data_IF_860589665244
#
_entry.id   IF_860589665244
#
_cell.length_a   1.000
_cell.length_b   1.000
_cell.length_c   1.000
_cell.angle_alpha   90.00
_cell.angle_beta   90.00
_cell.angle_gamma   90.00
#
_symmetry.space_group_name_H-M   'P 1'
#
loop_
_entity.id
_entity.type
_entity.pdbx_description
1 polymer ?
#
# COMPACT_ATOMS: atom_id res chain seq x y z
N UNK A 1 8.21 -21.11 -8.88
CA UNK A 1 7.47 -20.88 -7.42
C UNK A 1 8.43 -20.78 -6.48
N UNK A 2 8.49 -21.97 -5.71
CA UNK A 2 9.16 -22.23 -4.69
C UNK A 2 10.50 -21.66 -4.22
N UNK A 3 11.21 -21.28 -4.91
CA UNK A 3 12.55 -20.66 -5.20
C UNK A 3 12.60 -19.48 -4.49
N UNK A 4 11.31 -18.77 -5.46
CA UNK A 4 10.67 -17.13 -5.23
C UNK A 4 10.69 -17.12 -3.84
N UNK A 5 9.78 -18.12 -3.39
CA UNK A 5 9.17 -18.09 -2.41
C UNK A 5 10.11 -18.12 -1.14
N UNK A 6 10.82 -18.97 -0.76
CA UNK A 6 11.85 -19.60 0.08
C UNK A 6 12.90 -18.61 0.34
N UNK A 7 13.54 -17.90 -0.90
CA UNK A 7 14.44 -17.15 -0.98
C UNK A 7 13.98 -15.63 -0.19
N UNK A 8 12.89 -15.28 -1.24
CA UNK A 8 12.20 -14.26 -0.25
C UNK A 8 11.83 -13.97 1.32
N UNK A 9 11.52 -15.38 1.46
CA UNK A 9 10.81 -15.36 2.96
C UNK A 9 12.14 -15.49 4.40
N UNK A 10 13.49 -15.23 3.58
CA UNK A 10 14.78 -15.13 3.68
C UNK A 10 15.28 -13.48 3.98
N UNK A 11 14.95 -12.57 3.46
CA UNK A 11 14.98 -11.31 3.43
C UNK A 11 14.08 -10.79 4.01
N UNK A 12 14.78 -10.11 5.37
CA UNK A 12 14.01 -9.06 6.29
C UNK A 12 14.10 -7.48 5.55
N UNK A 13 13.39 -6.96 5.82
CA UNK A 13 13.50 -5.67 5.07
C UNK A 13 12.55 -4.97 5.83
N UNK A 14 13.29 -3.95 6.89
CA UNK A 14 12.15 -3.27 8.09
C UNK A 14 12.14 -1.76 7.59
N UNK A 15 11.27 -0.78 7.75
CA UNK A 15 11.17 0.68 7.32
C UNK A 15 10.42 0.95 8.43
N UNK A 16 10.45 2.22 9.05
CA UNK A 16 9.59 3.15 9.96
C UNK A 16 9.55 4.06 9.55
N UNK A 17 8.29 4.88 9.89
CA UNK A 17 8.13 6.18 10.05
C UNK A 17 7.24 6.55 11.25
N UNK A 18 5.58 5.91 11.55
CA UNK A 18 4.62 5.71 12.53
C UNK A 18 4.88 4.69 13.69
N UNK A 19 5.12 3.08 12.45
CA UNK A 19 4.95 2.05 12.23
C UNK A 19 6.06 1.73 12.07
N UNK A 20 6.40 0.26 12.43
CA UNK A 20 7.59 -0.90 12.37
C UNK A 20 7.28 -1.30 11.14
N UNK A 21 7.53 -1.25 9.78
CA UNK A 21 6.65 -2.23 8.89
C UNK A 21 8.01 -3.65 8.56
N UNK A 22 7.48 -5.00 8.65
CA UNK A 22 8.59 -5.52 7.76
C UNK A 22 9.06 -6.79 8.64
N UNK A 23 8.63 -6.72 9.63
CA UNK A 23 9.26 -7.36 10.57
C UNK A 23 8.58 -8.57 10.36
N UNK A 24 9.66 -9.82 10.44
CA UNK A 24 9.32 -11.48 10.69
C UNK A 24 7.75 -11.62 11.53
N UNK A 25 6.84 -12.29 11.16
CA UNK A 25 5.86 -12.72 11.62
C UNK A 25 4.41 -11.83 11.67
N UNK A 26 5.07 -10.64 11.03
CA UNK A 26 3.58 -9.36 10.69
C UNK A 26 3.75 -9.24 9.38
N UNK A 27 2.49 -8.87 8.91
CA UNK A 27 1.72 -8.55 7.89
C UNK A 27 0.62 -7.10 8.44
N UNK A 28 1.24 -6.44 7.40
CA UNK A 28 1.00 -4.87 7.57
C UNK A 28 -0.21 -4.64 6.53
N UNK A 29 -1.47 -3.72 6.41
CA UNK A 29 -2.13 -3.51 5.00
C UNK A 29 -1.98 -1.99 4.82
N UNK A 30 -2.03 -1.91 3.90
CA UNK A 30 -2.95 -0.61 3.30
C UNK A 30 -4.62 -0.62 3.32
N UNK A 31 -4.82 0.49 4.17
CA UNK A 31 -6.45 0.77 3.90
C UNK A 31 -6.65 1.75 3.09
N UNK A 32 -6.81 1.78 1.77
CA UNK A 32 -7.48 2.26 1.18
C UNK A 32 -9.04 2.56 0.47
N UNK A 33 -9.27 3.87 1.46
CA UNK A 33 -11.04 4.23 1.18
C UNK A 33 -11.06 5.26 0.00
N UNK A 34 -10.83 4.76 -1.09
CA UNK A 34 -11.58 5.39 -2.34
C UNK A 34 -12.60 6.00 -2.30
N UNK A 35 -13.37 6.88 -3.16
CA UNK A 35 -14.73 7.27 -3.23
C UNK A 35 -14.56 7.53 -4.77
N UNK A 36 -15.72 7.84 -5.57
CA UNK A 36 -15.87 7.44 -6.86
C UNK A 36 -15.81 9.59 -6.85
N UNK A 37 -16.30 10.23 -5.97
CA UNK A 37 -16.29 11.55 -5.84
C UNK A 37 -15.62 12.04 -4.77
N UNK A 38 -14.59 11.47 -4.16
CA UNK A 38 -13.88 11.86 -3.02
C UNK A 38 -15.01 12.44 -1.84
N UNK A 39 -16.10 12.30 -1.69
CA UNK A 39 -17.15 12.21 -0.81
C UNK A 39 -16.51 11.67 0.85
N UNK A 40 -16.40 12.97 1.77
CA UNK A 40 -15.93 12.73 3.26
C UNK A 40 -16.74 11.51 4.09
N UNK A 41 -17.87 11.56 3.83
CA UNK A 41 -18.80 10.53 4.73
C UNK A 41 -18.30 9.37 4.26
N UNK A 42 -18.30 8.84 2.93
CA UNK A 42 -17.75 7.63 2.20
C UNK A 42 -16.39 7.27 2.58
N UNK A 43 -15.46 8.11 2.38
CA UNK A 43 -14.69 8.01 2.69
C UNK A 43 -13.93 7.79 4.41
N UNK A 44 -14.88 8.24 5.24
CA UNK A 44 -14.57 8.85 6.80
C UNK A 44 -15.26 7.04 6.99
N UNK A 45 -16.28 6.24 6.28
CA UNK A 45 -16.98 5.54 6.86
C UNK A 45 -16.02 4.23 6.21
N UNK A 46 -15.51 4.15 5.24
CA UNK A 46 -14.89 3.17 4.48
C UNK A 46 -13.42 3.02 5.82
N UNK A 47 -12.76 4.30 6.33
CA UNK A 47 -11.71 4.33 7.44
C UNK A 47 -11.52 3.49 8.59
N UNK A 48 -13.45 3.91 9.11
CA UNK A 48 -14.00 3.42 9.84
C UNK A 48 -14.02 1.91 9.91
N UNK A 49 -14.78 1.00 9.05
CA UNK A 49 -14.59 -0.01 8.56
C UNK A 49 -13.29 -0.86 8.42
N UNK A 50 -12.62 -0.53 7.60
CA UNK A 50 -11.36 -1.17 8.01
C UNK A 50 -10.65 -0.93 9.28
N UNK A 51 -10.78 0.11 9.62
CA UNK A 51 -9.81 -0.11 11.15
C UNK A 51 -10.72 -1.04 12.05
N UNK A 52 -11.86 -1.34 11.88
CA UNK A 52 -12.12 -2.47 12.76
C UNK A 52 -12.14 -3.73 12.70
N UNK A 53 -11.72 -4.20 11.83
CA UNK A 53 -10.78 -5.29 10.83
C UNK A 53 -9.35 -5.14 10.93
N UNK A 54 -9.05 -4.31 11.31
CA UNK A 54 -7.24 -3.94 11.67
C UNK A 54 -6.54 -3.39 10.32
N UNK A 55 -7.05 -3.21 9.58
CA UNK A 55 -6.34 -2.34 8.47
C UNK A 55 -6.01 -0.80 8.61
N UNK A 56 -4.51 -0.98 7.96
CA UNK A 56 -4.21 0.56 7.69
C UNK A 56 -3.06 0.80 8.69
N UNK A 57 -2.00 0.10 9.06
CA UNK A 57 -1.08 -0.09 9.49
C UNK A 57 0.15 0.02 8.81
N UNK A 58 -0.12 -0.18 7.59
CA UNK A 58 1.21 0.04 6.62
C UNK A 58 0.90 1.38 5.81
N UNK A 59 -0.46 2.45 5.77
CA UNK A 59 -1.23 3.40 5.21
C UNK A 59 -2.76 3.72 5.46
N UNK A 60 -2.64 4.50 5.86
CA UNK A 60 -4.07 5.07 5.18
C UNK A 60 -4.35 5.53 3.63
N UNK A 61 -4.47 5.29 2.58
CA UNK A 61 -4.14 5.88 1.29
C UNK A 61 -5.15 5.64 0.47
N UNK A 62 -5.43 7.20 -0.19
CA UNK A 62 -6.60 7.01 -1.08
C UNK A 62 -6.05 7.85 -2.26
N UNK A 63 -6.22 7.13 -3.25
CA UNK A 63 -6.31 7.11 -4.68
C UNK A 63 -7.50 8.02 -5.08
N UNK A 64 -7.46 9.67 -5.24
CA UNK A 64 -8.23 10.92 -5.42
C UNK A 64 -8.96 10.69 -6.58
N UNK A 65 -10.24 11.11 -6.47
CA UNK A 65 -11.06 11.03 -8.01
C UNK A 65 -10.40 12.41 -8.47
N UNK A 66 -10.55 13.26 -7.85
CA UNK A 66 -9.84 14.71 -8.49
C UNK A 66 -7.91 14.95 -8.22
N UNK A 67 -7.84 15.67 -8.96
CA UNK A 67 -5.97 16.13 -8.73
C UNK A 67 -6.01 17.43 -8.46
N UNK A 68 -6.66 18.03 -7.73
CA UNK A 68 -6.95 19.48 -7.81
C UNK A 68 -6.29 19.83 -6.30
N UNK A 69 -5.36 20.76 -6.39
CA UNK A 69 -4.86 20.53 -5.16
C UNK A 69 -5.40 21.75 -3.56
N UNK A 70 -6.33 22.41 -4.29
CA UNK A 70 -7.18 22.57 -2.88
C UNK A 70 -8.39 20.59 -2.36
N UNK A 71 -8.70 20.41 -3.21
CA UNK A 71 -9.32 18.51 -2.91
C UNK A 71 -8.41 17.88 -1.67
N UNK A 72 -6.69 18.23 -2.75
CA UNK A 72 -5.65 17.20 -2.39
C UNK A 72 -5.02 17.60 -1.03
N UNK A 73 -5.32 18.38 -0.41
CA UNK A 73 -5.10 19.46 1.03
C UNK A 73 -6.17 18.92 1.76
N UNK A 74 -7.71 19.18 1.45
CA UNK A 74 -8.47 19.00 2.18
C UNK A 74 -8.54 17.27 2.79
N UNK A 75 -8.45 16.44 1.98
CA UNK A 75 -8.16 14.62 1.73
C UNK A 75 -6.81 14.92 2.84
N UNK A 76 -5.79 15.23 2.73
CA UNK A 76 -4.63 15.21 3.76
C UNK A 76 -4.90 15.60 4.94
N UNK A 77 -5.28 17.09 5.48
CA UNK A 77 -6.04 17.28 6.69
C UNK A 77 -7.32 16.88 7.09
N UNK A 78 -8.03 15.46 6.57
CA UNK A 78 -9.03 15.05 6.74
C UNK A 78 -8.54 13.98 7.58
N UNK A 79 -6.96 13.17 7.28
CA UNK A 79 -6.81 12.03 7.34
C UNK A 79 -6.00 12.12 8.41
N UNK A 80 -5.34 13.46 8.41
CA UNK A 80 -4.40 14.02 9.82
C UNK A 80 -5.33 14.11 10.62
N UNK A 81 -6.68 14.61 10.81
CA UNK A 81 -7.43 15.05 11.75
C UNK A 81 -7.57 13.70 11.92
N UNK A 82 -8.43 12.59 11.76
CA UNK A 82 -8.37 11.31 11.86
C UNK A 82 -7.44 10.78 12.50
N UNK A 83 -6.35 10.41 12.18
CA UNK A 83 -4.75 10.10 13.02
C UNK A 83 -4.78 10.74 14.61
N UNK A 84 -5.08 12.02 14.39
CA UNK A 84 -4.48 12.80 15.53
C UNK A 84 -5.82 12.55 16.30
N UNK A 85 -6.64 12.33 16.50
CA UNK A 85 -8.22 12.54 16.91
C UNK A 85 -8.49 11.21 17.79
N UNK A 86 -8.15 9.95 16.95
CA UNK A 86 -8.15 8.84 17.14
C UNK A 86 -6.58 8.04 17.72
N UNK A 87 -5.41 9.03 18.25
CA UNK A 87 -3.90 8.68 18.03
C UNK A 87 -3.68 7.29 17.40
N UNK A 88 -4.15 7.35 15.91
CA UNK A 88 -3.78 6.36 15.40
C UNK A 88 -2.46 6.10 15.05
N UNK A 89 -1.42 4.95 15.66
CA UNK A 89 -0.35 4.99 14.93
C UNK A 89 -0.14 4.27 13.16
N UNK A 90 -0.35 5.42 12.91
CA UNK A 90 -0.52 5.31 11.27
C UNK A 90 0.14 6.18 10.54
N UNK A 91 0.25 6.11 9.12
CA UNK A 91 0.35 7.24 8.06
C UNK A 91 -0.44 7.45 7.36
N UNK A 92 -0.55 8.73 6.97
CA UNK A 92 -1.55 9.05 5.60
C UNK A 92 -0.74 9.30 4.43
N UNK A 93 -1.66 9.01 3.16
CA UNK A 93 -1.18 9.05 1.84
C UNK A 93 -2.07 9.47 0.91
N UNK A 94 -2.08 10.86 0.02
CA UNK A 94 -2.97 10.70 -1.02
C UNK A 94 -2.25 10.52 -2.26
N UNK A 95 -2.67 9.37 -2.64
CA UNK A 95 -1.72 9.26 -4.15
C UNK A 95 -2.01 9.81 -4.99
N UNK A 96 -1.13 11.00 -4.91
CA UNK A 96 -1.30 12.14 -6.25
C UNK A 96 -0.05 12.16 -7.04
N UNK A 97 0.40 13.14 -7.95
CA UNK A 97 1.73 13.13 -8.78
C UNK A 97 2.56 13.70 -7.91
N UNK A 98 3.88 13.54 -7.50
CA UNK A 98 4.18 14.66 -6.67
C UNK A 98 4.98 15.54 -6.76
N UNK A 99 4.46 16.43 -7.94
CA UNK A 99 4.18 17.80 -8.12
C UNK A 99 3.47 18.60 -7.50
N UNK A 100 2.39 17.76 -7.31
CA UNK A 100 1.25 18.08 -6.17
C UNK A 100 1.50 18.16 -5.13
N UNK A 101 2.46 16.84 -4.47
CA UNK A 101 2.69 16.68 -2.97
C UNK A 101 3.77 17.92 -2.70
N UNK A 102 4.50 18.27 -3.31
CA UNK A 102 5.33 19.44 -3.19
C UNK A 102 5.01 20.28 -2.80
N UNK A 103 4.27 20.48 -4.17
CA UNK A 103 3.20 22.69 -3.48
C UNK A 103 2.55 22.27 -2.60
N UNK A 104 2.22 21.09 -1.94
CA UNK A 104 1.59 20.85 -1.26
C UNK A 104 2.22 20.75 0.30
N UNK A 105 3.76 20.16 0.15
CA UNK A 105 4.41 20.30 1.25
C UNK A 105 5.14 21.93 1.71
N UNK A 106 5.59 22.65 0.91
CA UNK A 106 6.21 23.79 0.55
C UNK A 106 4.95 25.06 1.31
N UNK A 107 3.75 24.41 1.56
CA UNK A 107 2.54 24.63 2.40
C UNK A 107 2.17 24.51 3.35
N UNK A 108 2.91 23.45 3.99
CA UNK A 108 3.00 22.84 5.37
C UNK A 108 1.68 22.23 5.23
N UNK A 109 1.15 21.60 4.61
CA UNK A 109 0.09 20.65 4.64
C UNK A 109 0.44 19.09 5.03
N UNK A 110 -0.20 18.49 5.79
CA UNK A 110 0.44 17.19 6.67
C UNK A 110 0.35 16.27 5.60
N UNK A 111 1.39 15.99 5.12
CA UNK A 111 2.11 14.92 4.53
C UNK A 111 2.74 14.12 5.14
N UNK A 112 2.26 12.69 5.32
CA UNK A 112 3.05 11.97 5.96
C UNK A 112 4.17 11.14 5.19
N UNK A 113 3.50 10.67 4.21
CA UNK A 113 3.79 10.11 3.05
C UNK A 113 4.05 10.58 1.33
N UNK A 114 5.09 10.84 1.08
CA UNK A 114 5.34 11.25 -0.59
C UNK A 114 4.92 10.36 -1.99
N UNK A 115 3.86 10.16 -2.34
CA UNK A 115 3.77 9.23 -3.28
C UNK A 115 4.13 9.22 -4.75
N UNK A 116 4.71 8.13 -5.05
CA UNK A 116 4.87 8.40 -6.71
C UNK A 116 4.95 7.04 -7.81
N UNK A 117 4.08 6.88 -8.34
CA UNK A 117 4.87 5.77 -9.27
C UNK A 117 5.66 6.08 -10.42
N UNK A 118 6.21 4.64 -10.35
CA UNK A 118 8.33 4.79 -11.02
C UNK A 118 8.38 3.40 -12.27
N UNK A 119 8.53 3.76 -13.18
CA UNK A 119 9.34 2.94 -14.03
C UNK A 119 10.57 2.83 -14.37
N UNK A 120 11.08 1.63 -15.07
CA UNK A 120 12.32 1.25 -14.96
C UNK A 120 12.95 1.89 -16.05
N UNK A 121 12.80 2.68 -16.61
CA UNK A 121 13.40 3.30 -18.06
C UNK A 121 13.32 5.16 -17.48
N UNK A 122 14.22 5.78 -18.17
CA UNK A 122 14.13 6.83 -18.26
C UNK A 122 12.72 7.67 -19.01
N UNK A 123 12.75 7.02 -19.94
CA UNK A 123 11.24 7.79 -20.93
C UNK A 123 10.23 7.27 -20.42
N UNK A 124 9.83 6.03 -19.49
CA UNK A 124 8.52 6.14 -18.77
C UNK A 124 8.38 6.45 -17.30
N UNK A 125 9.44 7.32 -17.07
CA UNK A 125 9.42 8.13 -15.89
C UNK A 125 8.87 9.45 -16.16
N UNK A 126 9.90 9.46 -17.70
CA UNK A 126 9.44 11.22 -18.87
C UNK A 126 7.89 11.03 -19.01
N UNK A 127 7.53 9.47 -19.35
CA UNK A 127 5.63 9.45 -19.78
C UNK A 127 4.78 9.85 -18.23
N UNK A 128 5.44 9.44 -17.39
CA UNK A 128 4.62 10.05 -15.95
C UNK A 128 4.76 11.09 -15.53
N UNK A 129 5.47 11.83 -15.97
CA UNK A 129 5.78 13.85 -16.00
C UNK A 129 7.28 13.81 -14.75
N UNK A 130 7.74 12.71 -14.51
CA UNK A 130 8.93 12.58 -13.63
C UNK A 130 10.09 12.59 -13.88
N UNK A 131 11.36 13.11 -13.11
CA UNK A 131 12.64 12.53 -13.16
C UNK A 131 13.07 12.23 -11.74
N UNK A 132 14.31 11.89 -11.84
CA UNK A 132 15.26 11.13 -10.81
C UNK A 132 14.95 12.94 -9.33
N UNK A 133 15.08 13.82 -10.45
CA UNK A 133 15.51 15.15 -9.78
C UNK A 133 14.27 16.11 -8.83
N UNK A 134 13.39 15.62 -9.65
CA UNK A 134 11.85 15.87 -9.01
C UNK A 134 11.30 14.98 -7.80
N UNK A 135 11.72 13.41 -8.32
CA UNK A 135 11.62 12.29 -6.43
C UNK A 135 12.61 13.28 -5.71
N UNK A 136 13.72 13.45 -6.02
CA UNK A 136 14.65 13.81 -5.12
C UNK A 136 14.19 15.35 -3.99
N UNK A 137 13.32 16.25 -4.65
CA UNK A 137 12.90 17.11 -4.40
C UNK A 137 11.48 16.91 -3.77
N UNK A 138 10.63 16.16 -3.88
CA UNK A 138 9.48 15.62 -3.17
C UNK A 138 10.02 14.89 -1.85
N UNK A 139 11.07 14.13 -2.24
CA UNK A 139 12.13 13.53 -1.03
C UNK A 139 12.04 14.13 -0.05
N UNK A 140 12.98 15.40 -0.19
CA UNK A 140 13.45 16.51 0.62
C UNK A 140 12.67 17.48 1.31
N UNK A 141 11.45 17.61 0.46
CA UNK A 141 10.05 18.59 0.73
C UNK A 141 9.26 18.07 2.27
N UNK A 142 8.87 16.22 1.60
CA UNK A 142 8.74 15.55 2.87
C UNK A 142 8.94 15.56 4.26
N UNK A 143 10.90 14.94 4.14
CA UNK A 143 11.86 15.09 5.11
C UNK A 143 11.46 16.00 5.69
N UNK A 144 11.21 17.59 5.12
CA UNK A 144 11.50 18.78 5.70
C UNK A 144 10.16 18.96 6.49
N UNK A 145 9.49 18.11 6.72
CA UNK A 145 7.76 18.43 8.04
C UNK A 145 8.28 17.68 8.59
N UNK A 146 9.40 16.37 8.64
CA UNK A 146 9.75 15.88 10.33
C UNK A 146 8.36 15.36 10.65
N UNK A 147 7.64 14.80 10.22
CA UNK A 147 6.46 14.03 10.99
C UNK A 147 6.64 12.63 11.33
N UNK A 148 7.45 11.91 11.09
CA UNK A 148 7.93 10.78 11.51
C UNK A 148 8.27 10.37 12.84
N UNK A 149 7.61 9.62 13.64
CA UNK A 149 7.85 9.33 15.05
C UNK A 149 8.71 8.00 15.60
N UNK A 150 8.85 7.28 14.85
CA UNK A 150 9.68 5.82 15.07
C UNK A 150 10.82 6.19 13.90
N UNK A 151 10.81 6.27 12.66
CA UNK A 151 11.50 6.48 12.08
C UNK A 151 11.25 7.68 11.02
N UNK A 152 11.82 7.75 9.46
CA UNK A 152 12.39 8.82 8.82
C UNK A 152 12.37 8.00 7.42
N UNK A 153 11.67 7.16 7.46
CA UNK A 153 11.19 6.74 5.44
C UNK A 153 10.50 7.36 5.26
N UNK A 154 9.77 8.20 4.13
CA UNK A 154 8.87 8.70 3.42
C UNK A 154 8.15 8.59 2.40
N UNK A 155 8.70 7.86 1.72
CA UNK A 155 8.84 7.80 -0.06
C UNK A 155 7.47 6.26 0.08
N UNK A 156 6.65 6.91 -0.67
CA UNK A 156 6.07 5.57 -1.37
C UNK A 156 6.09 5.56 -2.82
N UNK A 157 6.00 4.31 -3.09
CA UNK A 157 6.40 4.03 -4.92
C UNK A 157 5.35 3.01 -4.97
N UNK A 158 4.95 3.12 -6.42
CA UNK A 158 4.20 2.12 -6.90
C UNK A 158 4.89 1.96 -8.53
N UNK A 159 5.43 0.23 -8.74
CA UNK A 159 5.48 -0.42 -10.04
C UNK A 159 4.72 -1.53 -10.36
N UNK A 160 4.73 -2.05 -11.77
CA UNK A 160 4.02 -3.06 -12.22
C UNK A 160 4.80 -3.19 -13.41
N UNK A 161 4.99 -4.43 -13.50
CA UNK A 161 5.33 -5.61 -15.03
C UNK A 161 3.78 -4.57 -15.94
N UNK A 162 4.78 -4.33 -17.10
CA UNK A 162 4.12 -3.54 -18.33
C UNK A 162 4.31 -2.17 -18.21
N UNK A 163 4.37 -1.26 -17.66
CA UNK A 163 4.17 0.37 -17.21
C UNK A 163 5.08 0.61 -18.17
N UNK A 164 6.39 -0.05 -18.59
CA UNK A 164 7.41 0.52 -19.78
C UNK A 164 6.85 -0.26 -21.51
N UNK A 165 6.20 -1.12 -21.35
CA UNK A 165 5.80 -1.90 -22.54
C UNK A 165 4.72 -0.97 -22.99
N UNK A 166 3.73 -0.69 -21.83
CA UNK A 166 2.37 1.00 -22.50
C UNK A 166 3.03 1.91 -23.00
N UNK A 167 4.02 2.32 -21.91
CA UNK A 167 4.62 3.53 -22.82
C UNK A 167 5.31 3.51 -23.89
N UNK A 168 5.21 2.25 -24.51
CA UNK A 168 6.91 1.92 -25.68
C UNK A 168 8.10 2.02 -25.07
N UNK A 169 8.64 2.20 -24.14
CA UNK A 169 9.78 2.93 -23.54
C UNK A 169 10.52 1.62 -22.38
N UNK A 170 10.13 0.52 -23.15
CA UNK A 170 10.93 -0.80 -22.70
C UNK A 170 12.04 -1.16 -23.77
N UNK A 171 12.49 -0.61 -24.63
CA UNK A 171 13.52 -0.61 -25.44
C UNK A 171 14.00 -2.36 -26.17
N UNK A 172 13.08 -2.88 -26.31
CA UNK A 172 13.20 -4.32 -26.60
C UNK A 172 13.52 -5.23 -25.13
N UNK A 173 13.68 -4.78 -23.91
CA UNK A 173 13.37 -5.34 -22.56
C UNK A 173 12.42 -6.07 -22.02
N UNK A 174 12.39 -7.13 -21.30
CA UNK A 174 11.10 -7.43 -21.15
C UNK A 174 10.72 -7.12 -19.96
N UNK A 175 9.40 -7.20 -19.39
CA UNK A 175 8.50 -6.77 -18.20
C UNK A 175 9.51 -7.14 -16.58
N UNK A 176 9.91 -8.30 -17.40
CA UNK A 176 10.46 -8.60 -14.95
C UNK A 176 11.92 -7.81 -15.00
N UNK A 177 12.50 -7.47 -15.81
CA UNK A 177 13.93 -6.95 -16.05
C UNK A 177 13.95 -5.41 -15.81
N UNK A 178 12.86 -4.92 -16.23
CA UNK A 178 12.19 -3.36 -16.14
C UNK A 178 11.52 -3.28 -15.05
N UNK A 179 10.59 -3.80 -14.64
CA UNK A 179 10.25 -3.61 -13.26
C UNK A 179 11.04 -3.66 -12.24
N UNK A 180 11.95 -4.91 -11.81
CA UNK A 180 13.41 -4.75 -11.15
C UNK A 180 14.12 -3.50 -11.26
N UNK A 181 14.65 -3.24 -12.29
CA UNK A 181 15.13 -1.46 -12.39
C UNK A 181 14.17 -0.43 -11.76
N UNK A 182 13.00 -0.39 -11.75
CA UNK A 182 12.38 0.11 -11.20
C UNK A 182 12.38 0.29 -9.14
N UNK A 183 12.60 -0.71 -8.60
CA UNK A 183 13.30 -1.33 -7.45
C UNK A 183 14.45 -0.32 -7.09
N UNK A 184 15.23 -0.74 -8.22
CA UNK A 184 16.62 0.29 -8.17
C UNK A 184 16.61 1.94 -7.92
N UNK A 185 15.57 2.27 -8.73
CA UNK A 185 15.19 3.82 -8.54
C UNK A 185 14.52 3.90 -7.24
N UNK A 186 13.01 3.33 -6.48
CA UNK A 186 12.99 3.54 -5.54
C UNK A 186 14.08 2.99 -4.07
N UNK A 187 14.85 2.34 -4.45
CA UNK A 187 15.90 1.96 -2.85
C UNK A 187 16.48 3.35 -2.89
N UNK A 188 16.89 4.22 -4.01
CA UNK A 188 17.71 4.91 -3.47
C UNK A 188 16.87 6.73 -2.67
N UNK A 189 15.83 6.19 -2.48
CA UNK A 189 14.85 7.27 -1.72
C UNK A 189 14.37 6.98 -0.19
N UNK A 190 14.98 5.86 0.36
CA UNK A 190 14.62 5.44 1.60
C UNK A 190 12.86 5.16 1.63
N UNK A 191 11.97 4.69 0.65
CA UNK A 191 10.59 3.73 1.04
C UNK A 191 10.46 3.55 2.29
N UNK A 192 8.97 3.96 2.59
CA UNK A 192 8.76 3.36 3.83
C UNK A 192 7.92 2.17 3.07
N UNK A 193 7.45 2.47 1.77
CA UNK A 193 6.26 1.29 1.11
C UNK A 193 7.06 1.45 -0.75
N UNK A 194 7.11 0.25 -1.08
CA UNK A 194 7.11 -0.08 -2.07
C UNK A 194 6.46 -1.00 -2.74
N UNK A 195 5.25 -0.89 -3.73
CA UNK A 195 4.52 -2.30 -4.03
C UNK A 195 4.40 -2.17 -6.00
N UNK A 196 4.79 -3.47 -5.95
CA UNK A 196 3.84 -3.80 -7.12
C UNK A 196 2.26 -3.78 -7.74
N UNK A 197 1.96 -3.40 -8.48
CA UNK A 197 0.70 -3.62 -8.63
C UNK A 197 0.33 -4.60 -10.00
N UNK A 198 0.04 -6.24 -9.83
CA UNK A 198 0.04 -6.97 -10.03
C UNK A 198 -1.57 -7.40 -11.10
N UNK A 199 -1.52 -7.44 -11.71
CA UNK A 199 -2.75 -8.02 -12.99
C UNK A 199 -3.72 -6.16 -12.73
N UNK A 200 -3.22 -5.23 -13.19
CA UNK A 200 -4.06 -4.02 -13.24
C UNK A 200 -4.37 -3.66 -14.36
N UNK A 201 -3.16 -3.63 -15.52
CA UNK A 201 -2.84 -3.12 -16.55
C UNK A 201 -4.02 -3.69 -17.39
N UNK A 202 -3.92 -5.30 -17.45
CA UNK A 202 -4.73 -5.78 -18.44
C UNK A 202 -3.98 -7.18 -19.11
N UNK A 203 -4.71 -8.33 -19.39
CA UNK A 203 -4.38 -9.02 -20.27
C UNK A 203 -3.35 -8.76 -21.35
N UNK A 204 -3.32 -7.99 -21.88
CA UNK A 204 -2.33 -7.95 -22.91
C UNK A 204 -0.73 -7.86 -22.19
N UNK A 205 -0.61 -7.64 -20.88
CA UNK A 205 0.80 -8.06 -20.16
C UNK A 205 0.96 -9.10 -19.44
N UNK A 206 -0.37 -9.43 -18.66
CA UNK A 206 -0.79 -10.79 -17.62
C UNK A 206 -1.75 -11.12 -18.54
N UNK A 207 -1.97 -12.34 -19.00
CA UNK A 207 -3.60 -12.68 -19.89
C UNK A 207 -3.84 -13.57 -18.46
N UNK A 208 -3.48 -14.43 -17.57
CA UNK A 208 -4.22 -15.35 -16.75
C UNK A 208 -3.68 -15.37 -15.16
N UNK A 209 -4.77 -15.60 -14.34
CA UNK A 209 -3.87 -15.88 -12.75
C UNK A 209 -2.85 -16.31 -12.85
N UNK A 210 -2.68 -17.77 -13.86
CA UNK A 210 -0.97 -18.17 -13.53
C UNK A 210 0.19 -17.43 -13.68
N UNK A 211 -0.10 -16.35 -14.57
CA UNK A 211 1.09 -15.42 -15.16
C UNK A 211 0.93 -14.26 -14.08
N UNK A 212 0.00 -13.65 -13.91
CA UNK A 212 -0.57 -12.91 -12.35
C UNK A 212 0.80 -13.53 -11.34
N UNK A 213 0.11 -14.80 -10.67
CA UNK A 213 0.85 -15.13 -9.50
C UNK A 213 2.45 -15.44 -10.20
N UNK A 214 2.50 -15.88 -10.99
CA UNK A 214 3.99 -15.88 -11.51
C UNK A 214 4.59 -14.55 -11.29
N UNK A 215 4.49 -13.07 -12.02
CA UNK A 215 4.48 -11.86 -11.77
C UNK A 215 4.73 -11.46 -10.51
N UNK A 216 3.36 -11.36 -9.49
CA UNK A 216 3.47 -10.96 -7.95
C UNK A 216 5.06 -11.57 -7.32
N UNK A 217 4.72 -13.24 -7.58
CA UNK A 217 6.33 -13.58 -6.46
C UNK A 217 7.87 -13.07 -7.18
N UNK A 218 8.20 -13.16 -8.45
CA UNK A 218 9.19 -12.27 -8.91
C UNK A 218 9.41 -10.84 -8.73
N UNK A 219 8.31 -9.89 -8.71
CA UNK A 219 8.27 -8.82 -8.43
C UNK A 219 8.87 -8.93 -6.83
N UNK A 220 7.39 -9.82 -5.72
CA UNK A 220 8.30 -9.95 -4.31
C UNK A 220 9.32 -10.03 -3.77
N UNK A 221 10.20 -11.10 -4.44
CA UNK A 221 11.50 -11.62 -5.19
C UNK A 221 12.40 -10.81 -5.01
N UNK A 222 12.26 -9.93 -5.92
CA UNK A 222 13.75 -9.13 -6.67
C UNK A 222 13.49 -7.89 -5.83
N UNK A 223 12.32 -6.82 -5.42
CA UNK A 223 12.48 -6.32 -4.13
C UNK A 223 12.87 -6.08 -2.87
N UNK A 224 12.45 -7.38 -2.37
CA UNK A 224 13.25 -8.19 -1.36
C UNK A 224 14.53 -8.72 -1.03
N UNK A 225 15.50 -9.07 -2.47
CA UNK A 225 16.86 -9.54 -2.43
C UNK A 225 17.00 -7.75 -2.66
N UNK A 226 16.79 -6.66 -3.52
CA UNK A 226 17.19 -5.69 -3.84
C UNK A 226 17.17 -4.81 -2.20
N UNK A 227 16.49 -5.27 -1.35
CA UNK A 227 16.26 -4.58 -0.10
C UNK A 227 15.36 -2.97 0.12
N UNK A 228 13.96 -3.05 -0.90
CA UNK A 228 13.43 -2.79 -0.68
C UNK A 228 11.77 -2.89 -0.15
N UNK A 229 11.14 -2.19 0.81
CA UNK A 229 10.43 -2.61 1.73
C UNK A 229 8.75 -3.24 0.53
N UNK A 230 8.91 -4.53 0.37
CA UNK A 230 7.82 -4.97 -1.00
C UNK A 230 6.96 -4.87 -0.74
N UNK A 231 5.80 -4.82 -1.07
CA UNK A 231 4.32 -5.47 -0.47
C UNK A 231 3.76 -5.80 -2.20
N UNK A 232 2.38 -5.81 -2.07
CA UNK A 232 1.85 -6.25 -3.35
C UNK A 232 0.35 -5.85 -3.56
N UNK A 233 -0.08 -4.89 -4.47
CA UNK A 233 -1.25 -4.93 -4.60
C UNK A 233 -1.83 -6.09 -5.31
N UNK A 234 -2.64 -7.20 -5.12
CA UNK A 234 -3.07 -8.43 -4.91
C UNK A 234 -4.22 -8.65 -6.13
N UNK A 235 -4.06 -7.66 -7.38
CA UNK A 235 -5.51 -8.01 -8.42
C UNK A 235 -5.74 -8.38 -9.48
N UNK A 236 -6.75 -7.67 -10.18
CA UNK A 236 -7.34 -8.59 -11.69
C UNK A 236 -7.95 -7.32 -11.92
N UNK A 237 -8.11 -7.64 -13.50
CA UNK A 237 -9.04 -6.97 -14.24
C UNK A 237 -10.29 -7.63 -14.62
N UNK A 238 -11.36 -7.43 -14.47
CA UNK A 238 -12.99 -8.08 -15.45
C UNK A 238 -12.38 -8.25 -16.45
N UNK A 239 -11.33 -8.21 -17.29
CA UNK A 239 -11.19 -8.75 -18.55
C UNK A 239 -9.91 -9.23 -18.96
N UNK A 240 -9.54 -9.73 -17.93
CA UNK A 240 -8.53 -11.03 -17.79
C UNK A 240 -8.84 -12.29 -17.44
N UNK A 241 -8.16 -13.48 -17.58
CA UNK A 241 -8.48 -14.65 -17.29
C UNK A 241 -8.27 -15.12 -16.43
N UNK A 242 -9.05 -14.57 -15.30
CA UNK A 242 -8.44 -14.26 -13.43
C UNK A 242 -9.25 -14.11 -12.85
N UNK A 243 -9.69 -14.71 -11.70
CA UNK A 243 -10.97 -14.17 -10.87
C UNK A 243 -10.21 -14.32 -9.49
N UNK A 244 -11.17 -13.92 -8.64
CA UNK A 244 -10.30 -14.43 -7.29
C UNK A 244 -9.88 -14.99 -6.59
N UNK A 245 -10.35 -16.08 -6.75
CA UNK A 245 -9.66 -17.51 -6.46
C UNK A 245 -8.16 -17.61 -6.71
N UNK A 246 -7.63 -17.01 -7.87
CA UNK A 246 -6.08 -16.31 -8.55
C UNK A 246 -4.92 -15.96 -7.56
N UNK A 247 -6.46 -14.79 -6.74
CA UNK A 247 -5.56 -13.82 -6.06
C UNK A 247 -5.70 -15.02 -4.59
N UNK A 248 -6.31 -15.02 -4.18
CA UNK A 248 -6.53 -15.70 -2.80
C UNK A 248 -5.09 -17.07 -2.68
N UNK A 249 -4.75 -17.69 -3.58
CA UNK A 249 -3.78 -18.32 -3.98
C UNK A 249 -2.42 -17.22 -3.98
N UNK A 250 -2.45 -16.45 -4.08
CA UNK A 250 -1.31 -15.49 -4.12
C UNK A 250 -0.93 -14.76 -3.21
N UNK A 251 -2.15 -14.43 -2.44
CA UNK A 251 -2.08 -14.19 -0.71
C UNK A 251 -1.27 -15.31 -0.24
N UNK A 252 -2.28 -16.30 -0.37
CA UNK A 252 -1.18 -17.63 0.82
C UNK A 252 0.36 -17.75 0.53
N UNK A 253 0.51 -17.53 -0.50
CA UNK A 253 1.94 -18.01 -1.52
C UNK A 253 2.65 -16.64 -0.61
N UNK A 254 2.32 -15.77 -0.97
CA UNK A 254 2.50 -13.94 -0.23
C UNK A 254 3.45 -14.15 1.43
N UNK A 255 2.18 -14.60 2.05
CA UNK A 255 2.14 -14.85 3.63
C UNK A 255 2.98 -16.04 4.00
N UNK A 256 3.44 -16.91 2.88
CA UNK A 256 4.37 -17.80 3.23
C UNK A 256 6.08 -17.41 2.87
N UNK A 257 5.86 -16.30 1.69
CA UNK A 257 6.98 -15.55 1.46
C UNK A 257 7.32 -13.85 2.56
N UNK A 258 6.53 -14.12 2.91
CA UNK A 258 7.04 -12.99 4.57
C UNK A 258 6.76 -11.63 3.35
N UNK A 259 5.35 -11.06 2.67
CA UNK A 259 5.22 -10.00 2.12
C UNK A 259 5.13 -8.99 3.36
N UNK A 260 5.93 -7.98 3.03
CA UNK A 260 5.22 -6.85 3.81
C UNK A 260 4.27 -6.00 4.32
N UNK A 261 3.46 -5.82 2.93
CA UNK A 261 2.21 -5.47 3.01
C UNK A 261 1.34 -6.09 1.81
N UNK A 262 -0.18 -5.49 2.36
CA UNK A 262 -0.82 -6.10 0.73
C UNK A 262 -1.97 -4.76 0.86
N UNK A 263 -2.65 -4.67 0.09
CA UNK A 263 -4.10 -3.86 -0.08
C UNK A 263 -5.14 -4.38 0.73
N UNK A 264 -6.03 -3.26 1.17
CA UNK A 264 -7.22 -3.85 2.05
C UNK A 264 -8.12 -2.59 1.47
N UNK A 265 -9.22 -3.45 0.83
CA UNK A 265 -10.50 -2.04 0.71
C UNK A 265 -11.91 -2.73 0.78
N UNK A 266 -13.07 -2.47 1.05
CA UNK A 266 -14.56 -2.87 1.46
C UNK A 266 -15.09 -3.69 0.27
N UNK A 267 -14.94 -4.79 0.87
CA UNK A 267 -15.52 -6.24 -0.27
C UNK A 267 -14.85 -6.62 -1.56
N UNK A 268 -13.61 -6.18 -1.30
CA UNK A 268 -12.35 -6.53 -2.82
C UNK A 268 -12.91 -5.52 -3.62
N UNK A 269 -13.91 -4.65 -3.79
CA UNK A 269 -13.95 -3.92 -5.12
C UNK A 269 -13.81 -2.64 -5.07
N UNK A 270 -12.75 -2.08 -5.82
CA UNK A 270 -12.52 -0.78 -5.76
C UNK A 270 -13.65 0.11 -6.97
N UNK A 271 -14.30 0.50 -6.58
CA UNK A 271 -15.42 0.99 -7.17
C UNK A 271 -15.19 2.37 -7.97
N UNK A 272 -14.12 3.08 -7.73
CA UNK A 272 -13.50 3.88 -8.44
C UNK A 272 -12.42 3.79 -9.34
N UNK A 273 -11.68 2.75 -9.00
CA UNK A 273 -10.48 2.23 -10.05
C UNK A 273 -11.22 0.94 -11.28
N UNK A 274 -12.35 0.31 -11.03
CA UNK A 274 -12.98 -0.38 -11.42
C UNK A 274 -12.09 -2.15 -11.67
N UNK A 275 -11.35 -2.21 -10.45
CA UNK A 275 -10.80 -3.48 -10.55
C UNK A 275 -11.13 -4.39 -8.95
N UNK A 276 -10.81 -5.47 -9.19
CA UNK A 276 -10.62 -6.10 -7.76
C UNK A 276 -9.30 -6.54 -7.58
N UNK A 277 -9.51 -6.34 -5.96
CA UNK A 277 -8.13 -6.51 -4.98
C UNK A 277 -8.27 -7.40 -3.64
N UNK A 278 -7.67 -7.29 -2.53
CA UNK A 278 -7.86 -7.60 -1.35
C UNK A 278 -8.68 -6.88 -0.79
N UNK A 279 -9.36 -7.75 0.12
CA UNK A 279 -10.36 -6.99 1.18
C UNK A 279 -9.72 -7.07 2.32
N UNK A 280 -10.39 -6.35 3.73
CA UNK A 280 -10.12 -6.34 5.06
C UNK A 280 -10.34 -7.76 5.39
N UNK A 281 -11.21 -8.96 5.07
CA UNK A 281 -11.20 -9.61 5.40
C UNK A 281 -9.73 -10.79 5.25
N UNK A 282 -9.21 -10.38 3.81
CA UNK A 282 -8.63 -11.55 3.69
C UNK A 282 -6.93 -11.11 4.40
N UNK A 283 -6.84 -9.79 4.74
CA UNK A 283 -6.07 -9.29 5.77
C UNK A 283 -6.37 -10.21 7.50
N UNK A 284 -7.14 -10.52 7.12
CA UNK A 284 -7.68 -11.39 8.70
C UNK A 284 -7.65 -12.62 8.73
N UNK A 285 -7.92 -13.50 7.19
CA UNK A 285 -7.58 -14.69 6.63
C UNK A 285 -6.20 -15.03 7.12
N UNK A 286 -5.41 -14.40 6.32
CA UNK A 286 -3.71 -14.55 6.18
C UNK A 286 -3.09 -14.54 8.15
N UNK A 287 -3.34 -13.33 8.69
CA UNK A 287 -2.72 -13.23 9.64
C UNK A 287 -3.48 -14.58 10.76
N UNK A 288 -4.97 -15.15 10.78
CA UNK A 288 -4.93 -16.50 11.71
C UNK A 288 -4.44 -17.19 10.64
N UNK A 289 -4.85 -17.57 9.53
CA UNK A 289 -3.85 -18.82 9.11
C UNK A 289 -2.42 -19.27 9.38
N UNK A 290 -1.71 -17.79 9.57
CA UNK A 290 -0.13 -18.16 9.52
C UNK A 290 0.36 -17.63 10.85
N UNK A 291 -0.46 -17.17 11.53
CA UNK A 291 -0.03 -16.38 13.18
C UNK A 291 0.46 -14.99 12.66
N UNK A 292 0.28 -13.84 11.52
CA UNK A 292 0.45 -13.25 11.69
C UNK A 292 -0.17 -11.71 12.28
N UNK A 293 1.03 -10.46 12.99
CA UNK A 293 0.04 -9.66 13.30
C UNK A 293 0.36 -8.57 12.27
N UNK A 294 -0.33 -7.26 12.76
CA UNK A 294 -0.11 -6.11 12.12
C UNK A 294 1.23 -5.85 12.83
N UNK A 295 1.25 -4.18 12.61
CA UNK A 295 2.50 -3.75 12.60
C UNK A 295 2.53 -3.40 14.51
N UNK A 296 3.59 -3.87 15.76
CA UNK A 296 3.97 -4.00 17.06
C UNK A 296 2.79 -2.37 17.06
N UNK A 297 2.92 -1.69 16.91
CA UNK A 297 2.47 -0.56 17.50
C UNK A 297 0.75 -0.10 17.16
N UNK A 298 0.48 -0.46 16.07
CA UNK A 298 -0.69 -0.93 15.49
C UNK A 298 -1.58 -2.10 16.15
N UNK A 299 -0.87 -3.14 15.93
CA UNK A 299 -1.52 -4.01 17.29
C UNK A 299 -1.50 -4.33 18.90
N UNK A 300 -0.90 -3.01 19.65
CA UNK A 300 -0.97 -2.70 20.55
C UNK A 300 -2.00 -1.70 21.11
N UNK A 301 -2.53 -0.58 19.87
CA UNK A 301 -3.35 0.37 19.48
C UNK A 301 -4.90 -0.39 19.57
N UNK A 302 -5.01 -1.44 18.70
CA UNK A 302 -5.99 -1.68 18.50
C UNK A 302 -6.44 -2.60 20.08
N UNK A 303 -5.74 -3.24 20.17
CA UNK A 303 -6.12 -3.89 21.93
C UNK A 303 -6.16 -2.54 22.92
N UNK A 304 -5.42 -1.60 22.80
CA UNK A 304 -6.02 -0.83 24.07
C UNK A 304 -7.47 0.21 23.37
N UNK A 305 -7.93 0.19 22.05
CA UNK A 305 -9.09 0.77 21.50
C UNK A 305 -10.30 -0.49 22.07
N UNK A 306 -9.70 -1.54 22.37
CA UNK A 306 -10.58 -2.66 22.40
C UNK A 306 -11.40 -2.88 21.03
N UNK A 307 -10.62 -3.10 19.79
CA UNK A 307 -11.17 -3.26 18.74
C UNK A 307 -10.81 -4.84 18.64
N UNK A 308 -9.75 -5.64 18.44
CA UNK A 308 -9.46 -6.80 19.23
C UNK A 308 -8.08 -7.11 19.43
N UNK A 309 -8.08 -8.18 20.21
CA UNK A 309 -6.89 -8.76 20.60
C UNK A 309 -6.14 -10.01 19.76
N UNK A 310 -5.37 -10.56 19.03
CA UNK A 310 -4.71 -11.71 18.77
C UNK A 310 -3.92 -12.24 19.96
N UNK A 311 -4.64 -13.57 20.07
CA UNK A 311 -4.06 -14.97 20.45
C UNK A 311 -4.15 -15.83 19.92
N UNK A 312 -2.81 -16.63 20.37
CA UNK A 312 -2.53 -17.92 19.68
C UNK A 312 -3.03 -18.02 17.97
N UNK A 313 -2.85 -16.92 17.08
CA UNK A 313 -3.49 -17.15 16.20
C UNK A 313 -4.79 -16.93 15.60
N UNK A 314 -5.84 -16.73 17.17
CA UNK A 314 -6.78 -16.48 16.95
C UNK A 314 -6.78 -15.02 17.21
N UNK A 315 -8.23 -14.31 16.35
CA UNK A 315 -8.56 -13.26 16.71
C UNK A 315 -9.84 -12.73 17.98
N UNK A 316 -9.39 -12.72 18.72
CA UNK A 316 -11.05 -12.01 20.17
C UNK A 316 -10.95 -10.88 20.09
N UNK A 317 -12.05 -10.77 19.13
CA UNK A 317 -13.03 -9.39 18.73
C UNK A 317 -13.65 -8.60 20.22
N UNK A 318 -14.05 -7.81 20.30
CA UNK A 318 -14.65 -7.21 21.86
C UNK A 318 -15.70 -7.25 21.32
N UNK A 319 -16.45 -7.23 22.66
CA UNK A 319 -17.95 -7.79 23.01
C UNK A 319 -18.71 -6.76 22.27
N UNK A 320 -18.22 -5.43 22.63
CA UNK A 320 -18.63 -3.92 22.24
C UNK A 320 -17.96 -3.56 21.06
N UNK A 321 -18.76 -2.70 20.54
CA UNK A 321 -18.05 -1.52 19.43
C UNK A 321 -17.48 -0.59 20.72
N UNK A 322 -15.66 -0.35 20.42
CA UNK A 322 -15.42 0.77 21.49
C UNK A 322 -16.13 1.75 21.50
N UNK A 323 -15.87 2.78 22.25
CA UNK A 323 -16.86 3.41 23.14
C UNK A 323 -16.36 5.14 22.13
N UNK A 324 -14.80 4.84 22.06
CA UNK A 324 -14.10 6.15 21.37
C UNK A 324 -15.26 6.23 19.65
N UNK A 325 -15.26 4.99 18.82
CA UNK A 325 -16.31 4.82 18.13
C UNK A 325 -17.58 4.73 17.35
N UNK A 326 -18.06 4.39 18.66
CA UNK A 326 -20.12 4.70 19.08
C UNK A 326 -20.12 5.87 18.85
N UNK A 327 -19.48 7.06 19.14
CA UNK A 327 -20.15 8.23 18.77
C UNK A 327 -19.84 8.40 16.90
N UNK A 328 -19.39 8.12 16.08
CA UNK A 328 -19.75 7.95 14.68
C UNK A 328 -20.91 7.54 14.32
N UNK A 329 -21.58 6.26 15.33
CA UNK A 329 -22.87 5.57 14.50
C UNK A 329 -24.22 6.43 15.58
N UNK A 330 -23.59 7.20 16.19
CA UNK A 330 -24.90 7.69 17.42
C UNK A 330 -25.47 9.24 16.45
N UNK A 331 -25.19 9.21 15.61
CA UNK A 331 -25.46 10.91 14.96
C UNK A 331 -26.04 10.97 13.64
#
# INVERSE_FOLDING_TARGET
>A
NQDLIYVASKCEVVTQFRNTIGLKGHLSTRLQPNHPTDDVLGISASILDGLMYGNGDAVIGINPATDNLHNLSELLKLLDHVIQEYQIPTQSCVLTHISSGIQLAEKNVPIDLMFQSIAGTQLANEGFGISLDLIQEGYDATLSLKRGTIGQNVMYFETGQGSALSSNAHHGVDQQTLETRAYAVARKYNPLLVNTVVGFIGPEYLFNGKQIIRAGLEDHFCGKLLGVPMGCDICYTNHADADQNDMDVLLTLFGAAGINFIMGIPGSDDVMLNYQTTSFHDALYLRQLLGLKPAPEFSAWLEQQGIFKQQNSQICWADHMPDQFSRLLMN
#
